data_IF_293242472279
#
_entry.id   IF_293242472279
#
_cell.length_a   1.000
_cell.length_b   1.000
_cell.length_c   1.000
_cell.angle_alpha   90.00
_cell.angle_beta   90.00
_cell.angle_gamma   90.00
#
_symmetry.space_group_name_H-M   'P 1'
#
loop_
_entity.id
_entity.type
_entity.pdbx_description
1 polymer ?
#
# COMPACT_ATOMS: atom_id res chain seq x y z
N UNK A 1 2.12 8.38 10.80
CA UNK A 1 0.96 9.01 10.19
C UNK A 1 0.57 7.85 9.09
N UNK A 2 -0.25 6.89 9.54
CA UNK A 2 -0.34 5.47 8.24
C UNK A 2 -1.60 6.50 7.56
N UNK A 3 -1.54 6.70 6.54
CA UNK A 3 -2.58 7.36 5.09
C UNK A 3 -2.87 6.31 4.28
N UNK A 4 -3.88 6.07 3.38
CA UNK A 4 -3.48 5.75 1.98
C UNK A 4 -2.65 6.44 0.93
N UNK A 5 -2.34 7.83 1.27
CA UNK A 5 -0.87 7.81 0.43
C UNK A 5 0.26 7.62 1.04
N UNK A 6 0.43 7.79 2.15
CA UNK A 6 1.74 6.86 2.25
C UNK A 6 2.10 5.75 2.18
N UNK A 7 0.70 4.61 1.93
CA UNK A 7 0.93 3.28 2.05
C UNK A 7 1.55 3.06 0.20
N UNK A 8 0.29 4.05 -0.38
CA UNK A 8 0.58 3.75 -2.21
C UNK A 8 1.97 4.61 -2.61
N UNK A 9 2.70 5.55 -1.97
CA UNK A 9 3.73 5.82 -2.24
C UNK A 9 5.00 4.85 -1.99
N UNK A 10 5.29 3.86 -1.33
CA UNK A 10 5.66 2.98 -0.58
C UNK A 10 5.63 1.63 -1.00
N UNK A 11 4.17 1.51 -1.66
CA UNK A 11 4.00 0.15 -2.65
C UNK A 11 4.31 0.18 -4.13
N UNK A 12 3.85 1.73 -4.45
CA UNK A 12 4.88 1.97 -5.88
C UNK A 12 6.27 2.52 -5.89
N UNK A 13 6.78 2.93 -4.88
CA UNK A 13 8.00 3.36 -5.11
C UNK A 13 8.87 1.79 -4.41
N UNK A 14 8.33 0.82 -3.55
CA UNK A 14 9.26 -0.19 -3.02
C UNK A 14 9.90 0.81 -1.61
N UNK A 15 10.57 0.45 -0.78
CA UNK A 15 11.65 0.40 0.28
C UNK A 15 12.45 -0.52 0.74
N UNK A 16 14.00 0.01 0.79
CA UNK A 16 15.17 -1.58 1.77
C UNK A 16 14.58 -2.68 0.65
N UNK A 17 14.24 -3.82 0.96
CA UNK A 17 13.66 -4.93 0.83
C UNK A 17 12.74 -5.38 -0.19
N UNK A 18 11.70 -4.29 0.46
CA UNK A 18 10.33 -4.32 -0.72
C UNK A 18 10.25 -4.09 -1.92
N UNK A 19 10.09 -4.71 -2.99
CA UNK A 19 10.01 -4.35 -4.52
C UNK A 19 9.33 -3.06 -4.73
N UNK A 20 9.72 -2.32 -5.43
CA UNK A 20 8.53 -1.12 -5.95
C UNK A 20 7.73 -1.93 -6.89
N UNK A 21 6.27 -2.01 -6.69
CA UNK A 21 4.77 -2.67 -7.64
C UNK A 21 4.34 -1.22 -8.34
N UNK A 22 4.68 -0.48 -8.76
CA UNK A 22 4.38 0.91 -9.81
C UNK A 22 4.53 0.20 -11.20
N UNK A 23 5.53 -0.84 -11.55
CA UNK A 23 5.50 -1.31 -12.78
C UNK A 23 5.35 -2.12 -13.10
N UNK A 24 4.29 -3.24 -12.21
CA UNK A 24 3.78 -4.63 -12.03
C UNK A 24 2.01 -4.49 -11.51
N UNK A 25 1.85 -3.36 -11.27
CA UNK A 25 0.22 -3.26 -10.69
C UNK A 25 -0.40 -2.01 -11.13
N UNK A 26 -1.71 -1.96 -11.46
CA UNK A 26 -1.93 -0.42 -12.14
C UNK A 26 -2.20 0.36 -10.57
N UNK A 27 -2.36 1.50 -10.97
CA UNK A 27 -2.21 2.46 -10.21
C UNK A 27 -3.77 2.42 -9.09
N UNK A 28 -4.89 1.92 -9.79
CA UNK A 28 -6.26 1.69 -9.08
C UNK A 28 -6.36 0.36 -7.92
N UNK A 29 -5.33 -1.13 -8.66
CA UNK A 29 -4.64 -1.94 -7.70
C UNK A 29 -4.13 -1.44 -6.39
N UNK A 30 -3.02 -0.56 -7.11
CA UNK A 30 -2.47 -0.24 -5.67
C UNK A 30 -3.01 0.74 -4.63
N UNK A 31 -3.93 1.09 -4.77
CA UNK A 31 -4.90 2.54 -4.05
C UNK A 31 -5.39 1.16 -3.45
N UNK A 32 -6.33 0.28 -3.95
CA UNK A 32 -7.88 -1.05 -3.08
C UNK A 32 -6.64 -1.54 -2.39
N UNK A 33 -5.44 -2.01 -3.09
CA UNK A 33 -4.24 -2.24 -1.64
C UNK A 33 -4.28 -1.59 -0.32
N UNK A 34 -3.96 -0.33 -1.03
CA UNK A 34 -3.22 0.50 0.29
C UNK A 34 -4.71 1.21 0.97
N UNK A 35 -6.22 1.15 0.64
CA UNK A 35 -7.47 1.19 1.41
C UNK A 35 -7.65 -0.07 2.35
N UNK A 36 -7.76 -1.41 1.93
CA UNK A 36 -7.31 -2.58 2.49
C UNK A 36 -6.71 -2.48 3.68
N UNK A 37 -5.09 -2.42 3.31
CA UNK A 37 -4.16 -2.63 4.65
C UNK A 37 -4.30 -1.24 5.67
N UNK A 38 -5.10 -0.62 5.20
CA UNK A 38 -5.47 0.77 6.63
C UNK A 38 -6.63 0.38 7.27
N UNK A 39 -7.59 0.01 6.77
CA UNK A 39 -8.75 -0.70 6.98
C UNK A 39 -8.26 -2.21 8.31
N UNK A 40 -7.73 -2.85 7.58
CA UNK A 40 -7.33 -4.28 8.25
C UNK A 40 -6.37 -3.95 9.63
N UNK A 41 -5.71 -2.57 9.80
CA UNK A 41 -4.84 -2.10 10.52
C UNK A 41 -5.47 -2.17 11.41
N UNK A 42 -6.47 -1.43 11.35
CA UNK A 42 -7.37 -0.47 12.23
C UNK A 42 -8.08 -1.98 13.23
N UNK A 43 -8.26 -2.40 12.10
CA UNK A 43 -9.48 -3.56 13.05
C UNK A 43 -8.40 -4.56 13.46
N UNK A 44 -7.15 -4.67 13.55
CA UNK A 44 -6.04 -5.58 14.23
C UNK A 44 -5.66 -7.41 13.14
N UNK A 45 -6.60 -7.09 12.29
CA UNK A 45 -5.90 -8.27 11.17
C UNK A 45 -6.39 -9.22 11.72
N UNK A 46 -7.69 -9.57 12.36
CA UNK A 46 -8.79 -10.28 12.79
C UNK A 46 -9.01 -11.18 11.68
#
# INVERSE_FOLDING_TARGET
MNSVDAITTQVTNGKGAMPAFGGRLESDDINNVANYVLSQSESGWD
#
